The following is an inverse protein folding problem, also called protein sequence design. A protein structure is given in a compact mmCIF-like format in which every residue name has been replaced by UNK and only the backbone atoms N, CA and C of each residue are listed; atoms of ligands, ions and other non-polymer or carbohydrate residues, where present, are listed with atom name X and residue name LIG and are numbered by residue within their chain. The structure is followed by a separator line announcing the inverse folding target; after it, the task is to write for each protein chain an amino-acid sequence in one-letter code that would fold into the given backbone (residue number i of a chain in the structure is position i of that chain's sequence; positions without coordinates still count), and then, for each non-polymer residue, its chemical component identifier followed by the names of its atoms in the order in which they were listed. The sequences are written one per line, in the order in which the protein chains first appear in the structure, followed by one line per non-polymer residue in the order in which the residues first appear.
data_IF_298213257391
#
_entry.id   IF_298213257391
#
_cell.length_a   1.000
_cell.length_b   1.000
_cell.length_c   1.000
_cell.angle_alpha   90.00
_cell.angle_beta   90.00
_cell.angle_gamma   90.00
#
_symmetry.space_group_name_H-M   'P 1'
#
loop_
_entity.id
_entity.type
_entity.pdbx_description
1 polymer ?
#
# COMPACT_ATOMS: atom_id res chain seq x y z
N UNK A 1 -4.55 3.44 -16.97
CA UNK A 1 -4.22 2.56 -15.61
C UNK A 1 -4.52 3.71 -14.35
N UNK A 2 -4.31 3.20 -13.35
CA UNK A 2 -4.02 4.24 -12.13
C UNK A 2 -2.78 4.51 -11.44
N UNK A 3 -2.60 5.21 -10.47
CA UNK A 3 -1.01 5.22 -10.11
C UNK A 3 -1.03 5.56 -8.87
N UNK A 4 -1.05 5.01 -7.47
CA UNK A 4 -0.66 5.11 -6.03
C UNK A 4 0.85 4.98 -5.61
N UNK A 5 1.55 6.22 -4.86
CA UNK A 5 2.42 5.65 -3.99
C UNK A 5 2.70 4.95 -2.92
N UNK A 6 3.92 4.58 -2.71
CA UNK A 6 4.09 4.08 -1.90
C UNK A 6 4.05 4.86 -0.29
N UNK A 7 3.74 5.67 -0.70
CA UNK A 7 3.08 7.42 0.61
C UNK A 7 2.09 7.12 0.85
N UNK A 8 0.91 7.20 -0.15
CA UNK A 8 -0.60 7.26 -0.29
C UNK A 8 -0.78 5.81 0.49
N UNK A 9 -0.39 4.76 0.22
CA UNK A 9 -0.62 3.29 0.52
C UNK A 9 -0.06 3.77 2.49
N UNK A 10 0.46 4.09 2.65
CA UNK A 10 1.34 4.07 4.32
C UNK A 10 2.42 3.95 4.52
N UNK A 11 3.40 4.25 3.49
CA UNK A 11 4.34 3.68 3.40
C UNK A 11 5.68 5.33 3.37
N UNK A 12 6.79 4.72 3.70
CA UNK A 12 8.23 6.72 3.71
C UNK A 12 8.12 6.74 2.56
N UNK A 13 8.16 6.30 1.23
CA UNK A 13 8.56 6.82 0.06
C UNK A 13 7.88 7.13 -0.75
N UNK A 14 8.27 7.45 -2.24
CA UNK A 14 7.13 8.14 -3.28
C UNK A 14 7.68 7.10 -4.44
N UNK A 15 8.10 5.63 -4.28
CA UNK A 15 7.98 4.65 -5.33
C UNK A 15 6.17 4.56 -5.72
N UNK A 16 6.28 4.75 -7.65
CA UNK A 16 4.59 4.84 -7.70
C UNK A 16 4.28 3.09 -7.97
N UNK A 17 3.09 2.92 -7.54
CA UNK A 17 2.52 1.47 -8.03
C UNK A 17 1.55 1.63 -9.20
N UNK A 18 1.47 1.12 -9.97
CA UNK A 18 0.04 1.24 -11.03
C UNK A 18 -0.65 0.26 -11.23
N UNK A 19 -1.36 0.04 -11.55
CA UNK A 19 -2.55 -0.60 -11.71
C UNK A 19 -3.61 -0.64 -12.18
N UNK A 20 -4.64 -1.46 -12.81
CA UNK A 20 -5.80 -1.58 -12.81
C UNK A 20 -7.48 -1.26 -11.64
N UNK A 21 -6.87 -1.58 -10.66
CA UNK A 21 -7.50 -1.88 -9.62
C UNK A 21 -6.18 -1.35 -8.13
N UNK A 22 -7.47 -1.08 -7.39
CA UNK A 22 -6.71 -0.40 -6.06
C UNK A 22 -5.83 -2.04 -5.26
N UNK A 23 -6.52 -2.97 -6.01
CA UNK A 23 -6.13 -4.17 -5.09
C UNK A 23 -4.26 -4.17 -5.67
N UNK A 24 -4.65 -4.15 -6.94
CA UNK A 24 -3.17 -4.25 -7.71
C UNK A 24 -2.13 -3.38 -7.24
N UNK A 25 -2.33 -2.57 -7.13
CA UNK A 25 -1.78 -0.76 -6.31
C UNK A 25 -1.43 -1.08 -5.16
N UNK A 26 -2.25 -1.81 -4.23
CA UNK A 26 -2.04 -2.80 -2.71
C UNK A 26 -0.87 -3.64 -2.53
N UNK A 27 -1.27 -4.88 -3.37
CA UNK A 27 -0.35 -5.91 -3.60
C UNK A 27 0.54 -5.79 -4.25
N UNK A 28 0.96 -4.14 -5.05
CA UNK A 28 2.45 -3.93 -5.46
C UNK A 28 3.30 -3.53 -4.05
N UNK A 29 2.33 -2.70 -3.33
CA UNK A 29 2.68 -2.18 -2.51
C UNK A 29 3.23 -3.01 -1.03
N UNK A 30 2.74 -3.95 -0.80
CA UNK A 30 2.51 -4.73 0.07
C UNK A 30 3.99 -6.11 -0.79
N UNK A 31 4.23 -6.38 -2.04
CA UNK A 31 5.37 -6.53 -2.54
C UNK A 31 6.69 -6.18 -1.90
N UNK A 32 6.99 -4.82 -2.41
CA UNK A 32 7.67 -3.35 -2.16
C UNK A 32 8.03 -3.35 -0.98
N UNK A 33 7.20 -3.35 0.14
CA UNK A 33 7.55 -3.53 1.57
C UNK A 33 8.25 -4.89 1.76
N UNK A 34 7.72 -5.79 1.46
CA UNK A 34 8.16 -7.26 1.64
C UNK A 34 9.75 -7.41 0.79
N UNK A 35 10.19 -6.66 -0.06
CA UNK A 35 11.72 -6.91 -0.70
C UNK A 35 12.28 -5.88 0.36
N UNK A 36 11.92 -4.75 1.19
CA UNK A 36 12.52 -3.63 1.71
C UNK A 36 12.72 -3.75 2.77
N UNK A 37 11.59 -5.31 3.59
CA UNK A 37 12.04 -5.98 4.82
C UNK A 37 13.47 -6.74 4.75
N UNK A 38 13.08 -7.76 3.54
CA UNK A 38 14.32 -8.36 3.44
C UNK A 38 15.42 -8.06 2.92
N UNK A 39 15.45 -6.74 2.53
CA UNK A 39 16.95 -6.30 2.38
C UNK A 39 17.24 -5.30 3.50
N UNK A 40 17.15 -5.64 4.46
CA UNK A 40 16.93 -5.02 5.82
C UNK A 40 16.70 -3.36 5.86
N UNK A 41 15.94 -2.78 5.26
CA UNK A 41 15.47 -0.93 4.88
C UNK A 41 14.66 -1.07 7.01
N UNK A 42 15.42 -0.29 7.28
CA UNK A 42 14.76 0.31 8.44
C UNK A 42 13.80 1.38 8.31
N UNK A 43 13.79 2.15 7.19
CA UNK A 43 12.62 3.42 6.69
C UNK A 43 11.18 2.41 6.21
N UNK A 44 11.51 1.31 5.63
CA UNK A 44 9.95 0.60 5.48
C UNK A 44 9.29 -0.26 6.43
N UNK A 45 10.47 -0.83 7.26
CA UNK A 45 10.05 -1.62 8.76
C UNK A 45 8.71 -1.01 9.18
N UNK A 46 8.67 -0.12 9.47
CA UNK A 46 7.21 0.68 10.46
C UNK A 46 5.93 0.01 9.26
N UNK A 47 6.48 0.47 8.10
CA UNK A 47 5.37 0.39 6.92
C UNK A 47 4.56 -1.25 6.96
N UNK A 48 5.58 -2.04 6.95
CA UNK A 48 5.50 -3.28 6.68
C UNK A 48 4.96 -3.72 7.89
N UNK A 49 5.63 -3.44 9.20
CA UNK A 49 4.91 -3.77 10.57
C UNK A 49 3.40 -3.58 10.38
N UNK A 50 2.55 -1.92 10.08
CA UNK A 50 1.48 -1.59 10.06
C UNK A 50 0.65 -2.56 9.06
N UNK A 51 1.42 -2.72 8.12
CA UNK A 51 0.72 -3.63 6.81
C UNK A 51 0.37 -5.27 7.65
N UNK A 52 1.37 -6.17 8.08
CA UNK A 52 1.16 -7.18 8.64
C UNK A 52 -0.18 -6.69 9.75
N UNK A 53 -0.06 -6.06 10.52
CA UNK A 53 -1.01 -5.77 11.77
C UNK A 53 -2.31 -5.62 11.66
N UNK A 54 -2.90 -5.17 10.22
CA UNK A 54 -3.41 -4.34 9.73
C UNK A 54 -4.44 -5.96 9.33
N UNK A 55 -4.03 -7.20 8.52
CA UNK A 55 -4.52 -8.28 8.17
C UNK A 55 -4.46 -9.08 9.40
N UNK A 56 -4.07 -8.99 10.36
CA UNK A 56 -4.87 -9.56 11.98
C UNK A 56 -5.69 -9.15 12.31
N UNK A 57 -6.40 -7.75 11.97
CA UNK A 57 -7.14 -7.20 12.23
C UNK A 57 -8.29 -6.87 11.34
N UNK A 58 -9.61 -7.54 11.22
CA UNK A 58 -10.27 -7.77 9.94
C UNK A 58 -11.23 -5.97 9.88
N UNK A 59 -11.83 -5.87 11.35
CA UNK A 59 -12.48 -4.54 11.11
C UNK A 59 -11.40 -3.69 10.93
N UNK A 60 -10.41 -3.33 11.23
CA UNK A 60 -9.33 -2.00 11.07
C UNK A 60 -8.83 -2.25 9.60
N UNK A 61 -8.66 -3.10 8.73
CA UNK A 61 -8.40 -3.71 7.56
C UNK A 61 -8.95 -3.25 6.67
N UNK A 62 -10.63 -3.35 6.66
CA UNK A 62 -11.55 -3.40 6.25
C UNK A 62 -12.36 -1.68 5.97
N UNK A 63 -11.85 -0.91 7.27
CA UNK A 63 -11.90 0.55 7.10
C UNK A 63 -10.80 1.27 5.95
N UNK A 64 -9.41 1.06 5.77
CA UNK A 64 -8.26 1.07 5.63
C UNK A 64 -8.72 0.43 4.25
N UNK A 65 -8.88 -0.15 4.01
CA UNK A 65 -9.15 -1.37 2.58
C UNK A 65 -10.35 0.07 1.45
N UNK A 66 -11.23 -0.27 2.33
CA UNK A 66 -12.59 0.95 1.84
C UNK A 66 -12.05 2.30 1.51
N UNK A 67 -11.28 2.96 2.48
CA UNK A 67 -10.49 4.26 1.95
C UNK A 67 -9.60 4.04 0.76
N UNK A 68 -8.73 3.16 0.76
CA UNK A 68 -8.08 3.25 -0.13
C UNK A 68 -8.61 2.93 -1.75
N UNK A 69 -9.35 2.20 -1.45
CA UNK A 69 -10.53 1.86 -2.88
C UNK A 69 -10.92 3.21 -3.37
N UNK A 70 -11.48 4.22 -2.16
CA UNK A 70 -12.73 5.23 -2.59
C UNK A 70 -11.32 6.09 -2.94
N UNK A 71 -10.27 6.41 -2.63
CA UNK A 71 -8.79 7.52 -3.09
C UNK A 71 -8.72 6.53 -4.59
N UNK A 72 -8.75 5.27 -4.98
CA UNK A 72 -8.18 4.57 -5.91
C UNK A 72 -9.11 5.24 -6.97
N UNK A 73 -10.58 5.18 -6.77
CA UNK A 73 -11.77 5.62 -7.39
C UNK A 73 -11.33 7.45 -8.20
N UNK A 74 -10.91 7.99 -7.22
CA UNK A 74 -10.78 9.44 -7.43
C UNK A 74 -9.69 9.72 -8.73
N UNK A 75 -8.82 8.93 -8.31
CA UNK A 75 -7.57 9.18 -8.87
C UNK A 75 -7.90 9.09 -10.63
N UNK A 76 -6.90 10.33 -11.40
CA UNK A 76 -7.31 10.00 -12.92
C UNK A 76 -6.69 9.22 -13.37
N UNK A 77 -7.02 8.81 -14.73
CA UNK A 77 -5.97 7.90 -15.31
C UNK A 77 -5.41 8.43 -15.35
N UNK A 78 -3.50 7.88 -15.56
CA UNK A 78 -2.90 7.76 -16.45
C UNK A 78 -2.86 7.14 -18.06
#
# INVERSE_FOLDING_TARGET
MKTMTCRQLGGPCDLAHQGESADDVINAQDQHLKAMEKEGDAAHQPARNEMKKRWLRPRKALGWYNATKATFADLPQD
#
